data_IF_358303333506
#
_entry.id   IF_358303333506
#
_cell.length_a   1.000
_cell.length_b   1.000
_cell.length_c   1.000
_cell.angle_alpha   90.00
_cell.angle_beta   90.00
_cell.angle_gamma   90.00
#
_symmetry.space_group_name_H-M   'P 1'
#
loop_
_entity.id
_entity.type
_entity.pdbx_description
1 polymer ?
#
# COMPACT_ATOMS: atom_id res chain seq x y z
N UNK A 1 3.09 1.31 17.03
CA UNK A 1 1.69 1.77 16.92
C UNK A 1 1.53 2.43 15.25
N UNK A 2 0.90 2.05 14.21
CA UNK A 2 0.67 2.55 13.38
C UNK A 2 -0.56 2.59 12.88
N UNK A 3 -1.05 4.28 12.29
CA UNK A 3 -2.30 4.81 11.63
C UNK A 3 -2.57 4.93 10.49
N UNK A 4 -3.52 4.54 9.69
CA UNK A 4 -3.70 4.27 7.99
C UNK A 4 -5.11 5.14 8.10
N UNK A 5 -5.00 6.34 7.50
CA UNK A 5 -6.30 7.01 7.41
C UNK A 5 -7.16 6.56 6.00
N UNK A 6 -8.09 6.53 5.78
CA UNK A 6 -9.16 6.80 4.63
C UNK A 6 -10.26 7.05 5.02
N UNK A 7 -10.55 7.95 3.58
CA UNK A 7 -12.25 8.17 3.37
C UNK A 7 -13.07 7.07 2.77
N UNK A 8 -14.31 6.82 3.76
CA UNK A 8 -15.23 5.77 3.97
C UNK A 8 -15.45 5.11 2.15
N UNK A 9 -15.93 6.18 1.37
CA UNK A 9 -16.47 6.01 -0.34
C UNK A 9 -17.69 4.69 -0.46
N UNK A 10 -17.34 3.59 -1.05
CA UNK A 10 -18.39 2.80 -0.85
C UNK A 10 -18.17 1.54 -0.30
N UNK A 11 -16.73 1.74 0.90
CA UNK A 11 -16.54 0.69 1.77
C UNK A 11 -17.32 0.19 2.64
N UNK A 12 -17.73 -1.38 2.78
CA UNK A 12 -18.40 -1.99 3.79
C UNK A 12 -16.97 -2.36 4.67
N UNK A 13 -17.86 -1.15 6.01
CA UNK A 13 -16.65 -0.81 7.43
C UNK A 13 -16.86 -2.53 8.33
N UNK A 14 -17.70 -2.69 8.24
CA UNK A 14 -18.54 -4.29 8.97
C UNK A 14 -17.48 -5.17 8.61
N UNK A 15 -17.64 -5.44 7.15
CA UNK A 15 -17.01 -6.70 6.52
C UNK A 15 -15.36 -6.05 6.76
N UNK A 16 -14.98 -5.22 6.89
CA UNK A 16 -13.23 -4.91 6.88
C UNK A 16 -13.01 -5.12 8.44
N UNK A 17 -13.53 -4.69 9.66
CA UNK A 17 -13.65 -4.98 10.79
C UNK A 17 -13.31 -6.34 11.44
N UNK A 18 -14.65 -7.11 10.77
CA UNK A 18 -14.64 -8.92 10.70
C UNK A 18 -13.07 -9.21 9.97
N UNK A 19 -12.64 -8.78 8.53
CA UNK A 19 -11.61 -9.39 8.18
C UNK A 19 -10.65 -8.57 9.05
N UNK A 20 -10.26 -7.92 9.68
CA UNK A 20 -8.60 -7.73 10.23
C UNK A 20 -8.77 -8.03 11.56
N UNK A 21 -9.41 -8.72 12.28
CA UNK A 21 -9.79 -9.49 13.34
C UNK A 21 -9.10 -11.05 13.09
N UNK A 22 -9.00 -11.37 11.51
CA UNK A 22 -8.58 -12.85 11.16
C UNK A 22 -6.76 -12.53 11.07
N UNK A 23 -6.96 -10.75 10.95
CA UNK A 23 -5.19 -10.57 11.35
C UNK A 23 -4.36 -10.42 12.36
N UNK A 24 -5.27 -10.51 13.90
CA UNK A 24 -4.69 -10.22 14.64
C UNK A 24 -4.55 -11.67 15.24
N UNK A 25 -2.87 -11.88 16.02
CA UNK A 25 -2.68 -12.64 16.47
C UNK A 25 -1.21 -13.06 15.78
N UNK A 26 -0.21 -14.11 15.82
CA UNK A 26 0.74 -14.65 15.36
C UNK A 26 0.53 -15.54 13.86
N UNK A 27 1.23 -15.27 12.71
CA UNK A 27 0.83 -15.64 11.70
C UNK A 27 2.34 -15.51 10.63
N UNK A 28 2.33 -16.03 9.95
CA UNK A 28 2.54 -16.17 8.32
C UNK A 28 2.68 -15.04 7.59
N UNK A 29 3.13 -13.84 7.55
CA UNK A 29 2.57 -12.51 6.67
C UNK A 29 3.14 -12.33 5.34
N UNK A 30 3.94 -13.62 4.64
CA UNK A 30 4.45 -13.16 3.48
C UNK A 30 3.78 -12.68 2.21
N UNK A 31 2.77 -13.06 2.42
CA UNK A 31 1.12 -12.69 1.54
C UNK A 31 0.74 -11.86 1.53
N UNK A 32 1.16 -11.04 3.09
CA UNK A 32 0.59 -9.36 3.47
C UNK A 32 1.66 -8.64 2.90
N UNK A 33 2.78 -8.74 2.66
CA UNK A 33 4.14 -7.83 2.39
C UNK A 33 4.91 -7.99 0.92
N UNK A 34 6.03 -7.03 1.06
CA UNK A 34 6.69 -6.92 0.19
C UNK A 34 8.10 -8.33 0.33
N UNK A 35 8.08 -9.26 -0.18
CA UNK A 35 8.96 -10.35 -0.06
C UNK A 35 10.46 -9.61 -0.30
N UNK A 36 11.23 -9.63 0.79
CA UNK A 36 12.65 -9.02 0.62
C UNK A 36 13.45 -10.49 0.64
N UNK A 37 13.87 -10.82 -0.09
CA UNK A 37 15.46 -11.99 0.20
C UNK A 37 16.49 -12.03 0.79
N UNK A 38 16.60 -10.78 1.85
CA UNK A 38 17.13 -10.67 3.28
C UNK A 38 16.28 -11.07 4.47
N UNK A 39 15.10 -11.44 3.96
CA UNK A 39 13.86 -11.98 5.41
C UNK A 39 13.80 -13.24 5.33
N UNK A 40 14.59 -13.95 5.80
CA UNK A 40 13.72 -15.06 6.90
C UNK A 40 12.94 -15.53 7.70
N UNK A 41 12.28 -14.81 8.12
CA UNK A 41 11.21 -15.29 9.27
C UNK A 41 9.93 -13.94 8.72
N UNK A 42 8.93 -14.72 8.79
CA UNK A 42 7.78 -13.82 7.92
C UNK A 42 6.75 -13.81 8.89
N UNK A 43 6.73 -14.70 10.18
CA UNK A 43 6.09 -14.54 11.69
C UNK A 43 5.95 -13.41 12.03
N UNK A 44 4.83 -12.53 12.50
CA UNK A 44 4.70 -11.53 13.07
C UNK A 44 3.40 -11.76 14.16
N UNK A 45 3.82 -10.58 15.31
CA UNK A 45 2.46 -10.67 15.88
C UNK A 45 2.03 -9.13 16.21
N UNK A 46 0.40 -9.05 15.49
CA UNK A 46 -0.46 -8.20 15.57
C UNK A 46 -0.96 -8.61 16.71
N UNK A 47 -1.21 -7.66 17.71
CA UNK A 47 -1.49 -7.49 18.79
C UNK A 47 -3.01 -7.24 18.63
N UNK A 48 -3.02 -5.54 18.15
CA UNK A 48 -4.66 -5.24 17.53
C UNK A 48 -4.64 -4.76 16.33
N UNK A 49 -5.96 -4.65 15.46
CA UNK A 49 -6.01 -3.83 14.71
C UNK A 49 -7.52 -3.45 14.47
N UNK A 50 -8.07 -2.19 14.74
CA UNK A 50 -9.06 -2.03 14.56
C UNK A 50 -9.46 -0.62 13.91
N UNK A 51 -10.55 -0.33 13.35
CA UNK A 51 -11.06 0.35 12.30
C UNK A 51 -12.13 1.26 13.04
N UNK A 52 -11.65 2.65 12.98
CA UNK A 52 -12.24 3.68 13.99
C UNK A 52 -12.44 4.62 13.37
N UNK A 53 -13.82 5.78 13.49
CA UNK A 53 -14.26 6.71 12.93
C UNK A 53 -13.17 7.90 13.69
N UNK A 54 -12.54 8.80 12.81
CA UNK A 54 -11.97 9.67 12.97
C UNK A 54 -12.59 10.76 13.86
N UNK A 55 -12.02 11.27 15.22
CA UNK A 55 -13.34 11.98 16.67
C UNK A 55 -13.16 13.22 15.93
N UNK A 56 -13.65 14.58 15.77
CA UNK A 56 -14.23 15.65 15.52
C UNK A 56 -14.10 16.03 13.69
N UNK A 57 -14.10 14.70 12.92
CA UNK A 57 -14.51 15.01 11.53
C UNK A 57 -15.66 14.17 11.06
N UNK A 58 -16.60 14.34 11.22
CA UNK A 58 -17.91 13.96 11.04
C UNK A 58 -18.40 14.59 9.78
N UNK A 59 -18.93 13.97 8.81
CA UNK A 59 -19.10 14.06 7.64
C UNK A 59 -20.50 14.08 7.21
N UNK A 60 -21.41 15.23 6.28
CA UNK A 60 -22.80 15.04 6.49
C UNK A 60 -23.41 13.63 5.51
N UNK A 61 -22.14 13.23 4.39
CA UNK A 61 -22.39 12.06 3.41
C UNK A 61 -21.35 11.23 4.20
N UNK A 62 -22.59 9.97 4.78
CA UNK A 62 -21.38 8.82 5.36
C UNK A 62 -20.44 8.69 4.54
N UNK A 63 -20.49 8.74 2.95
CA UNK A 63 -19.22 8.14 1.82
C UNK A 63 -17.92 9.04 2.33
N UNK A 64 -18.52 10.27 2.69
CA UNK A 64 -16.90 11.04 2.73
C UNK A 64 -16.29 11.55 4.45
N UNK A 65 -17.41 9.90 5.63
CA UNK A 65 -16.58 9.77 6.66
C UNK A 65 -14.97 9.30 6.35
N UNK A 66 -13.94 9.94 7.32
CA UNK A 66 -12.86 9.70 7.61
C UNK A 66 -13.00 8.55 8.87
N UNK A 67 -12.13 7.74 8.42
CA UNK A 67 -11.64 6.34 9.33
C UNK A 67 -10.12 6.60 9.10
N UNK A 68 -9.64 5.74 10.36
CA UNK A 68 -8.46 5.39 10.33
C UNK A 68 -8.87 3.77 10.75
N UNK A 69 -7.30 3.03 10.30
CA UNK A 69 -6.96 1.47 10.72
C UNK A 69 -5.66 2.30 12.17
N UNK A 70 -5.89 1.13 13.26
CA UNK A 70 -5.12 1.39 14.24
C UNK A 70 -4.53 -0.15 14.43
N UNK A 71 -3.42 0.17 14.47
CA UNK A 71 -2.54 -1.08 14.49
C UNK A 71 -1.64 -1.32 15.02
N UNK A 72 -1.50 -2.05 15.85
CA UNK A 72 -0.61 -2.20 16.83
C UNK A 72 0.46 -3.75 16.56
N UNK A 73 1.49 -3.51 17.44
CA UNK A 73 2.24 -4.72 16.80
C UNK A 73 4.25 -4.84 17.58
N UNK A 74 4.43 -5.86 17.45
CA UNK A 74 5.83 -5.73 18.20
C UNK A 74 6.76 -5.63 16.83
N UNK A 75 6.33 -5.74 15.57
CA UNK A 75 6.79 -5.51 14.55
C UNK A 75 6.51 -5.73 13.24
N UNK A 76 6.99 -5.51 12.18
CA UNK A 76 6.28 -5.50 11.27
C UNK A 76 7.24 -5.90 9.90
N UNK A 77 6.39 -6.65 8.80
CA UNK A 77 7.50 -6.26 7.76
C UNK A 77 7.04 -5.56 6.38
N UNK A 78 8.18 -5.34 5.82
CA UNK A 78 8.26 -4.44 4.61
C UNK A 78 6.90 -4.66 3.73
N UNK A 79 6.46 -3.45 4.08
CA UNK A 79 5.18 -2.50 3.60
C UNK A 79 4.03 -3.68 3.98
N UNK A 80 3.89 -4.54 5.30
CA UNK A 80 2.99 -5.01 5.84
C UNK A 80 1.73 -4.53 6.12
N UNK A 81 1.87 -3.49 6.64
CA UNK A 81 0.38 -2.85 6.85
C UNK A 81 -0.25 -2.05 6.03
N UNK A 82 0.46 -1.61 4.76
CA UNK A 82 -0.12 -1.45 3.84
C UNK A 82 -0.43 -2.37 2.80
N UNK A 83 -0.10 -3.39 2.65
CA UNK A 83 -0.53 -4.89 2.48
C UNK A 83 -1.63 -5.22 2.73
N UNK A 84 -1.92 -5.50 4.19
CA UNK A 84 -3.07 -5.43 5.19
C UNK A 84 -4.19 -5.23 4.62
N UNK A 85 -4.00 -3.36 4.63
CA UNK A 85 -4.91 -2.18 4.31
C UNK A 85 -5.45 -2.63 3.03
N UNK A 86 -4.98 -3.11 1.95
CA UNK A 86 -5.04 -3.12 0.43
C UNK A 86 -6.14 -4.17 0.64
N UNK A 87 -5.82 -5.37 1.14
CA UNK A 87 -6.88 -6.57 1.25
C UNK A 87 -7.94 -5.93 1.76
N UNK A 88 -7.75 -5.47 2.77
CA UNK A 88 -9.03 -4.74 3.69
C UNK A 88 -9.62 -3.99 2.30
N UNK A 89 -9.08 -3.24 1.73
CA UNK A 89 -9.95 -2.26 1.09
C UNK A 89 -11.30 -3.42 -0.20
N UNK A 90 -10.27 -4.19 -0.88
CA UNK A 90 -10.99 -5.38 -1.74
C UNK A 90 -12.19 -6.03 -0.97
N UNK A 91 -11.87 -6.35 0.94
CA UNK A 91 -12.89 -6.97 0.86
C UNK A 91 -13.96 -5.50 1.41
N UNK A 92 -13.46 -4.66 1.83
CA UNK A 92 -14.69 -3.55 1.92
C UNK A 92 -15.35 -3.10 0.86
N UNK A 93 -14.29 -3.20 -0.61
CA UNK A 93 -15.31 -3.04 -1.57
C UNK A 93 -16.01 -4.16 -2.59
N UNK A 94 -15.83 -5.02 -1.73
CA UNK A 94 -16.96 -6.29 -1.75
C UNK A 94 -16.29 -7.04 -3.15
N UNK A 95 -14.79 -6.53 -3.44
CA UNK A 95 -14.29 -7.80 -4.36
C UNK A 95 -13.41 -9.02 -3.84
N UNK A 96 -13.28 -9.05 -2.74
CA UNK A 96 -12.87 -10.29 -1.63
C UNK A 96 -14.58 -10.45 -0.19
N UNK A 97 -14.05 -11.79 0.22
CA UNK A 97 -14.73 -11.87 1.30
C UNK A 97 -13.92 -11.64 2.33
N UNK A 98 -14.40 -11.64 3.75
CA UNK A 98 -13.60 -11.56 5.02
C UNK A 98 -12.61 -12.69 5.15
N UNK A 99 -13.41 -13.74 4.64
CA UNK A 99 -12.64 -15.04 4.21
C UNK A 99 -10.75 -15.50 3.40
N UNK A 100 -11.00 -14.23 2.94
CA UNK A 100 -9.51 -14.19 2.16
C UNK A 100 -8.55 -14.14 3.06
N UNK A 101 -8.73 -13.46 3.84
CA UNK A 101 -7.51 -13.27 5.23
C UNK A 101 -6.80 -14.74 5.45
N UNK A 102 -8.03 -15.60 6.25
CA UNK A 102 -7.33 -16.70 6.78
C UNK A 102 -6.75 -17.78 5.69
N UNK A 103 -6.75 -17.75 4.49
CA UNK A 103 -6.35 -18.25 3.56
C UNK A 103 -5.45 -18.02 2.93
N UNK A 104 -5.11 -16.89 2.97
CA UNK A 104 -3.62 -15.65 3.02
C UNK A 104 -2.39 -16.13 3.58
N UNK A 105 -2.89 -16.07 5.18
CA UNK A 105 -2.37 -16.93 6.29
C UNK A 105 -2.01 -17.93 6.21
N UNK A 106 -2.87 -19.04 5.24
CA UNK A 106 -2.51 -20.37 5.37
C UNK A 106 -1.48 -20.17 4.19
N UNK A 107 -0.17 -20.87 4.13
CA UNK A 107 1.40 -21.31 3.56
C UNK A 107 1.23 -22.22 2.74
N UNK A 108 0.04 -23.71 3.06
CA UNK A 108 -0.08 -24.44 2.61
C UNK A 108 -1.19 -24.77 1.18
N UNK A 109 -2.31 -23.62 1.37
CA UNK A 109 -3.17 -23.33 0.72
C UNK A 109 -2.90 -22.10 -0.03
N UNK A 110 -2.12 -21.35 0.27
CA UNK A 110 -1.53 -20.40 -0.38
C UNK A 110 -0.10 -20.38 -0.63
N UNK A 111 0.58 -20.93 -1.04
CA UNK A 111 1.86 -20.85 -1.09
C UNK A 111 2.65 -19.55 -1.95
N UNK A 112 2.15 -19.06 -2.61
CA UNK A 112 2.53 -17.94 -3.82
C UNK A 112 1.46 -16.91 -3.14
N UNK A 113 2.64 -15.82 -3.05
CA UNK A 113 1.47 -14.38 -2.57
C UNK A 113 0.60 -14.03 -4.30
N UNK A 114 -0.64 -13.90 -4.18
CA UNK A 114 -1.50 -13.25 -5.27
C UNK A 114 -0.68 -12.14 -5.98
N UNK A 115 -1.18 -11.71 -6.73
CA UNK A 115 -0.82 -9.90 -7.45
C UNK A 115 -2.34 -9.32 -6.94
N UNK A 116 -1.86 -8.10 -6.24
CA UNK A 116 -2.41 -7.12 -5.87
C UNK A 116 -1.92 -6.04 -5.61
N UNK A 117 -2.40 -4.53 -5.34
CA UNK A 117 -1.48 -3.87 -5.33
C UNK A 117 -1.29 -3.30 -3.56
N UNK A 118 -0.69 -1.81 -3.62
CA UNK A 118 -0.63 -1.90 -2.40
C UNK A 118 -1.26 -0.20 -1.79
N UNK A 119 -1.98 -0.64 -0.42
CA UNK A 119 -2.48 0.99 -0.79
C UNK A 119 -1.24 1.70 -0.81
N UNK A 120 -2.01 3.04 -0.75
CA UNK A 120 -0.77 4.59 -0.95
C UNK A 120 0.12 4.89 0.38
N UNK A 121 1.20 5.10 0.18
CA UNK A 121 2.42 5.42 1.55
C UNK A 121 1.39 6.69 2.50
N UNK A 122 0.78 7.66 1.44
CA UNK A 122 0.86 9.08 2.13
C UNK A 122 -0.33 9.07 3.45
N UNK A 123 -1.41 7.92 3.50
CA UNK A 123 -1.94 8.53 4.95
C UNK A 123 -1.69 7.09 5.93
N UNK A 124 -0.12 6.72 5.69
CA UNK A 124 0.28 5.86 6.79
C UNK A 124 0.90 6.74 8.04
N UNK A 125 0.77 6.79 8.99
CA UNK A 125 1.81 7.26 10.30
C UNK A 125 2.15 6.46 11.34
N UNK A 126 3.48 6.20 11.47
CA UNK A 126 4.14 5.56 12.60
C UNK A 126 3.67 6.35 14.18
N UNK A 127 2.48 6.39 14.26
CA UNK A 127 1.72 7.36 15.77
C UNK A 127 2.52 6.86 16.85
N UNK A 128 2.80 5.75 17.59
CA UNK A 128 3.41 5.61 18.91
C UNK A 128 4.53 4.29 18.69
N UNK A 129 5.44 4.62 19.62
CA UNK A 129 6.61 3.61 20.03
C UNK A 129 6.44 3.00 21.54
N UNK A 130 6.02 2.59 21.97
CA UNK A 130 5.65 1.49 23.00
C UNK A 130 7.33 0.90 22.97
N UNK A 131 8.27 1.62 24.01
CA UNK A 131 9.57 0.98 24.45
C UNK A 131 9.53 0.12 25.89
N UNK A 132 8.32 0.26 26.57
CA UNK A 132 7.84 -1.04 27.49
C UNK A 132 7.26 -1.32 27.27
N UNK A 133 7.02 -3.18 27.61
CA UNK A 133 5.72 -3.80 27.36
C UNK A 133 4.42 -3.59 27.49
N UNK A 134 3.57 -3.14 26.68
CA UNK A 134 2.30 -2.53 27.77
C UNK A 134 1.58 -3.72 28.36
N UNK A 135 1.94 -4.85 28.28
CA UNK A 135 1.38 -5.95 29.03
C UNK A 135 2.36 -6.36 30.66
N UNK A 136 3.80 -5.49 31.22
CA UNK A 136 4.21 -5.38 31.71
C UNK A 136 4.22 -4.50 32.54
N UNK A 137 3.61 -4.22 33.59
CA UNK A 137 3.37 -3.28 34.89
C UNK A 137 4.91 -2.70 35.48
N UNK A 138 5.48 -3.82 35.41
CA UNK A 138 7.32 -3.46 36.37
C UNK A 138 8.48 -3.13 35.40
N UNK A 139 8.28 -3.26 34.01
CA UNK A 139 9.02 -2.84 33.19
C UNK A 139 8.89 -1.39 32.97
N UNK A 140 9.77 -0.34 33.09
CA UNK A 140 9.39 0.94 33.39
C UNK A 140 10.07 1.00 31.88
N UNK A 141 10.15 1.80 30.99
CA UNK A 141 10.23 1.95 29.75
C UNK A 141 11.67 3.60 30.21
N UNK A 142 12.03 3.84 28.72
CA UNK A 142 12.75 4.98 29.17
C UNK A 142 11.56 6.21 28.91
N UNK A 143 12.19 7.27 30.17
CA UNK A 143 11.41 8.57 30.19
C UNK A 143 11.88 9.19 29.10
N UNK A 144 11.17 10.17 28.12
CA UNK A 144 11.54 10.94 27.36
C UNK A 144 10.77 12.14 28.13
N UNK A 145 12.55 13.35 28.21
CA UNK A 145 12.05 14.52 29.06
C UNK A 145 11.83 15.29 27.64
N UNK A 146 11.13 16.45 27.86
CA UNK A 146 10.43 17.39 26.98
C UNK A 146 10.43 19.12 27.82
N UNK A 147 10.83 19.79 26.73
CA UNK A 147 10.81 21.43 27.23
C UNK A 147 9.24 21.96 27.13
N UNK A 148 8.56 22.96 27.99
CA UNK A 148 7.00 23.38 27.38
C UNK A 148 7.65 23.97 26.43
N UNK A 149 8.78 24.82 26.26
CA UNK A 149 8.84 25.62 24.76
C UNK A 149 8.95 24.90 23.78
N UNK A 150 9.36 23.81 24.08
CA UNK A 150 9.60 22.36 22.55
C UNK A 150 8.20 22.16 22.16
N UNK A 151 7.64 22.08 22.95
CA UNK A 151 5.87 21.35 22.94
C UNK A 151 5.34 22.46 22.73
N UNK A 152 5.46 23.67 22.78
CA UNK A 152 4.45 24.86 22.66
C UNK A 152 5.18 25.43 21.18
N UNK A 153 6.08 24.99 20.42
CA UNK A 153 6.79 25.33 19.07
C UNK A 153 6.00 23.94 18.34
N UNK A 154 6.12 23.00 18.64
CA UNK A 154 5.59 22.02 18.24
C UNK A 154 3.95 21.87 17.83
N UNK A 155 3.19 22.49 18.79
CA UNK A 155 1.76 22.41 18.90
C UNK A 155 1.53 23.56 17.65
N UNK A 156 2.33 24.84 17.80
CA UNK A 156 2.14 25.95 16.39
C UNK A 156 2.33 25.51 15.59
N UNK A 157 3.32 24.38 14.97
CA UNK A 157 3.45 24.50 13.61
C UNK A 157 2.38 23.69 13.55
N UNK A 158 2.14 22.83 14.14
CA UNK A 158 0.88 21.55 13.37
C UNK A 158 -0.24 22.42 13.48
N UNK A 159 -0.56 23.02 14.23
CA UNK A 159 -1.64 24.02 14.42
C UNK A 159 -2.09 24.59 13.24
N UNK A 160 -1.45 25.52 12.92
CA UNK A 160 -0.66 26.35 11.58
C UNK A 160 -0.88 25.43 10.47
N UNK A 161 -0.51 24.02 10.17
CA UNK A 161 0.10 23.70 9.02
C UNK A 161 -1.82 22.27 8.82
N UNK A 162 -2.28 22.47 10.20
CA UNK A 162 -3.35 21.88 10.11
C UNK A 162 -4.94 23.13 9.73
N UNK A 163 -4.50 24.27 10.07
CA UNK A 163 -5.47 25.19 9.86
C UNK A 163 -5.01 25.79 8.32
N UNK A 164 -4.08 25.84 7.63
CA UNK A 164 -4.06 25.63 6.02
C UNK A 164 -4.78 24.35 5.19
N UNK A 165 -3.87 23.51 5.60
CA UNK A 165 -4.87 22.52 4.72
C UNK A 165 -6.48 22.38 5.38
N UNK A 166 -6.84 22.58 6.49
CA UNK A 166 -8.89 22.63 6.63
C UNK A 166 -9.33 23.79 5.79
N UNK A 167 -8.53 24.70 5.41
CA UNK A 167 -8.93 26.40 4.39
C UNK A 167 -8.71 25.47 2.98
N UNK A 168 -7.65 24.98 2.41
CA UNK A 168 -7.43 24.06 1.35
C UNK A 168 -8.85 23.21 1.19
N UNK A 169 -9.03 22.34 2.17
CA UNK A 169 -10.45 21.57 1.81
C UNK A 169 -11.15 22.09 1.99
N UNK A 170 -11.71 23.11 2.74
CA UNK A 170 -12.62 23.69 2.47
C UNK A 170 -13.30 24.41 1.04
N UNK A 171 -11.97 25.31 0.26
CA UNK A 171 -12.02 25.70 -1.01
C UNK A 171 -12.23 24.62 -2.12
N UNK A 172 -11.99 23.61 -1.61
CA UNK A 172 -11.77 22.67 -2.73
C UNK A 172 -13.44 22.12 -2.79
N UNK A 173 -13.87 21.56 -1.15
CA UNK A 173 -15.33 21.30 -0.99
C UNK A 173 -16.33 22.22 -1.71
N UNK A 174 -16.38 23.46 -1.71
CA UNK A 174 -16.89 24.36 -2.11
C UNK A 174 -16.90 24.76 -3.55
N UNK A 175 -15.44 24.44 -4.25
CA UNK A 175 -15.57 24.07 -5.72
C UNK A 175 -16.55 22.40 -6.21
N UNK A 176 -16.21 21.61 -5.08
CA UNK A 176 -16.89 20.23 -5.72
C UNK A 176 -18.54 20.70 -5.48
N UNK A 177 -19.05 20.93 -4.42
CA UNK A 177 -20.01 21.49 -4.22
C UNK A 177 -20.91 22.63 -5.31
N UNK A 178 -20.10 23.21 -6.15
CA UNK A 178 -20.27 24.32 -6.93
C UNK A 178 -21.02 22.97 -8.46
N UNK A 179 -19.87 22.09 -8.67
CA UNK A 179 -19.51 21.29 -9.80
C UNK A 179 -20.81 20.11 -9.56
N UNK A 180 -21.51 19.31 -8.49
CA UNK A 180 -22.31 18.48 -7.91
C UNK A 180 -23.59 19.89 -8.08
N UNK A 181 -23.60 20.78 -7.85
CA UNK A 181 -24.99 21.64 -8.17
C UNK A 181 -25.34 22.39 -9.55
N UNK A 182 -24.82 21.60 -10.63
CA UNK A 182 -24.77 21.46 -12.19
C UNK A 182 -26.08 21.22 -12.82
N UNK A 183 -26.89 21.49 -13.64
CA UNK A 183 -28.12 21.03 -13.94
C UNK A 183 -27.51 20.58 -15.49
N UNK A 184 -27.86 19.46 -15.75
CA UNK A 184 -27.38 19.09 -16.85
C UNK A 184 -28.94 18.44 -17.68
N UNK A 185 -28.76 18.18 -19.17
CA UNK A 185 -29.75 17.58 -19.74
C UNK A 185 -28.99 15.91 -19.61
N UNK A 186 -30.12 14.94 -19.50
CA UNK A 186 -30.28 13.56 -19.20
C UNK A 186 -29.99 13.03 -20.50
N UNK A 187 -30.85 13.34 -21.48
CA UNK A 187 -30.59 12.51 -22.96
C UNK A 187 -28.95 12.79 -23.31
N UNK A 188 -28.55 14.38 -23.23
CA UNK A 188 -27.15 14.76 -23.55
C UNK A 188 -26.24 13.89 -22.33
N UNK A 189 -26.38 13.98 -21.46
CA UNK A 189 -25.17 13.19 -20.43
C UNK A 189 -25.25 11.72 -20.72
N UNK A 190 -26.48 11.13 -21.48
CA UNK A 190 -26.19 9.63 -21.51
C UNK A 190 -25.36 9.57 -22.85
N UNK A 191 -26.14 10.36 -23.90
CA UNK A 191 -25.59 10.16 -25.84
C UNK A 191 -23.88 10.72 -24.94
N UNK A 192 -23.81 11.74 -24.54
CA UNK A 192 -21.88 12.58 -24.62
C UNK A 192 -21.11 11.24 -23.81
N UNK A 193 -21.91 10.15 -22.56
CA UNK A 193 -21.04 9.79 -22.10
C UNK A 193 -20.97 8.11 -22.11
N UNK A 194 -21.76 8.06 -23.09
CA UNK A 194 -22.41 6.10 -23.44
C UNK A 194 -20.80 5.29 -23.84
N UNK A 195 -19.96 6.01 -24.39
CA UNK A 195 -18.83 5.15 -24.53
C UNK A 195 -17.80 5.07 -23.37
N UNK A 196 -17.89 5.91 -22.44
CA UNK A 196 -16.98 6.33 -20.69
C UNK A 196 -18.01 5.51 -19.79
N UNK A 197 -19.45 5.23 -20.42
CA UNK A 197 -20.54 4.51 -19.14
C UNK A 197 -21.44 4.22 -20.06
N UNK A 198 -21.04 2.66 -20.38
CA UNK A 198 -22.10 2.34 -21.37
C UNK A 198 -23.65 1.69 -20.92
N UNK A 199 -23.79 1.66 -19.30
CA UNK A 199 -24.86 1.03 -18.80
C UNK A 199 -25.13 2.41 -18.00
N UNK A 200 -25.46 3.85 -18.18
CA UNK A 200 -25.45 4.91 -17.88
C UNK A 200 -26.98 5.10 -17.77
N UNK A 201 -27.50 4.76 -18.96
CA UNK A 201 -28.57 4.73 -19.34
C UNK A 201 -29.70 3.99 -18.42
N UNK A 202 -29.34 2.65 -18.01
CA UNK A 202 -30.26 1.78 -17.55
C UNK A 202 -30.68 1.80 -15.84
N UNK A 203 -28.82 2.95 -15.68
CA UNK A 203 -28.89 3.30 -13.90
C UNK A 203 -29.48 4.46 -13.91
N UNK A 204 -29.63 5.00 -14.87
CA UNK A 204 -30.47 6.52 -14.91
C UNK A 204 -31.79 6.22 -15.14
N UNK A 205 -32.62 5.41 -15.33
CA UNK A 205 -34.08 4.95 -15.58
C UNK A 205 -34.35 3.88 -14.17
N UNK A 206 -33.22 2.96 -14.04
CA UNK A 206 -33.73 2.87 -12.62
C UNK A 206 -33.98 3.44 -11.12
N UNK A 207 -33.15 4.86 -11.57
CA UNK A 207 -32.96 6.07 -10.49
C UNK A 207 -34.21 6.64 -11.04
N UNK A 208 -35.13 6.56 -11.76
CA UNK A 208 -36.31 7.83 -12.20
C UNK A 208 -35.91 8.94 -12.88
N UNK A 209 -34.47 9.09 -13.24
CA UNK A 209 -33.32 9.91 -13.58
C UNK A 209 -33.74 10.54 -15.44
N UNK A 210 -34.27 9.53 -15.97
CA UNK A 210 -34.23 9.40 -17.63
C UNK A 210 -36.09 9.40 -17.43
N UNK A 211 -36.08 10.20 -18.34
CA UNK A 211 -38.10 9.77 -18.75
C UNK A 211 -37.91 10.17 -20.38
N UNK A 212 -38.54 9.86 -20.95
CA UNK A 212 -39.12 9.69 -22.37
C UNK A 212 -39.22 10.97 -23.18
N UNK A 213 -39.80 11.89 -22.23
CA UNK A 213 -39.68 13.34 -22.49
C UNK A 213 -38.36 14.07 -22.05
N UNK A 214 -37.25 13.92 -22.36
CA UNK A 214 -36.19 14.42 -21.72
C UNK A 214 -36.34 15.15 -20.28
N UNK A 215 -35.57 15.79 -19.60
CA UNK A 215 -35.83 16.45 -18.24
C UNK A 215 -34.07 17.09 -17.92
N UNK A 216 -33.79 17.85 -16.89
CA UNK A 216 -32.68 18.39 -16.66
C UNK A 216 -32.78 17.55 -15.23
N UNK A 217 -31.43 16.84 -14.70
CA UNK A 217 -31.26 16.63 -13.91
C UNK A 217 -29.65 16.98 -13.47
N UNK A 218 -29.75 17.23 -11.55
CA UNK A 218 -28.47 17.34 -10.65
C UNK A 218 -27.38 16.18 -11.29
N UNK A 219 -26.17 17.16 -11.54
CA UNK A 219 -24.70 16.61 -11.53
C UNK A 219 -24.50 15.75 -10.51
N UNK A 220 -25.39 16.16 -9.25
CA UNK A 220 -24.76 14.99 -8.22
C UNK A 220 -25.30 13.97 -8.05
N UNK A 221 -26.34 13.53 -8.84
CA UNK A 221 -27.57 12.56 -9.34
C UNK A 221 -26.57 11.62 -9.89
N UNK A 222 -25.94 12.18 -11.40
CA UNK A 222 -25.36 11.39 -12.31
C UNK A 222 -24.27 10.51 -11.34
N UNK A 223 -23.43 11.45 -11.11
CA UNK A 223 -21.64 11.10 -10.77
C UNK A 223 -21.53 10.09 -10.55
N UNK A 224 -22.33 9.79 -9.20
CA UNK A 224 -22.19 8.25 -8.40
C UNK A 224 -22.56 7.45 -9.44
N UNK A 225 -23.41 7.19 -10.67
CA UNK A 225 -23.80 6.04 -11.15
C UNK A 225 -22.76 5.82 -12.46
N UNK A 226 -21.65 7.39 -13.06
CA UNK A 226 -20.34 6.81 -13.47
C UNK A 226 -19.93 5.50 -13.54
N UNK A 227 -19.19 5.67 -12.30
CA UNK A 227 -18.08 4.04 -11.80
C UNK A 227 -19.36 3.06 -11.60
N UNK A 228 -20.36 2.97 -10.92
CA UNK A 228 -21.07 1.79 -11.31
C UNK A 228 -21.51 1.18 -12.83
N UNK A 229 -21.91 1.99 -13.50
CA UNK A 229 -21.67 1.87 -15.36
C UNK A 229 -20.45 0.77 -15.50
N UNK A 230 -19.14 1.11 -15.18
CA UNK A 230 -17.97 0.48 -16.14
C UNK A 230 -18.02 -1.14 -15.39
N UNK A 231 -18.20 -1.97 -16.21
CA UNK A 231 -17.79 -3.44 -15.69
C UNK A 231 -16.84 -4.07 -15.50
N UNK A 232 -16.10 -3.33 -14.24
CA UNK A 232 -14.90 -4.07 -13.47
C UNK A 232 -14.78 -5.44 -13.67
N UNK A 233 -13.93 -6.44 -14.45
CA UNK A 233 -13.90 -7.46 -14.67
C UNK A 233 -12.75 -7.75 -13.33
N UNK A 234 -13.07 -7.69 -12.26
CA UNK A 234 -12.09 -7.87 -10.94
C UNK A 234 -11.98 -9.67 -10.75
N UNK A 235 -10.53 -10.09 -10.81
CA UNK A 235 -10.25 -11.60 -10.93
C UNK A 235 -10.60 -11.70 -9.09
N UNK A 236 -10.83 -12.43 -8.27
CA UNK A 236 -11.03 -12.85 -6.93
C UNK A 236 -9.02 -12.77 -6.92
N UNK A 237 -8.84 -12.29 -5.86
CA UNK A 237 -7.03 -12.87 -5.63
C UNK A 237 -6.37 -14.43 -5.43
N UNK A 238 -7.20 -15.25 -5.37
CA UNK A 238 -7.33 -16.56 -5.55
C UNK A 238 -7.31 -17.39 -6.98
N UNK A 239 -7.54 -16.52 -7.99
CA UNK A 239 -7.49 -16.56 -9.08
C UNK A 239 -6.73 -15.78 -9.83
N UNK A 240 -5.68 -14.74 -9.31
CA UNK A 240 -4.96 -13.70 -10.01
C UNK A 240 -3.67 -14.80 -10.28
N UNK A 241 -2.46 -14.26 -11.14
CA UNK A 241 -1.71 -14.69 -11.20
C UNK A 241 -0.75 -14.50 -10.10
N UNK A 242 0.36 -15.25 -9.79
CA UNK A 242 0.90 -15.11 -8.54
C UNK A 242 2.31 -15.29 -9.03
N UNK A 243 3.62 -14.39 -8.26
CA UNK A 243 4.59 -14.69 -8.38
C UNK A 243 5.24 -15.67 -8.11
N UNK A 244 6.75 -15.88 -7.53
CA UNK A 244 7.50 -16.39 -7.11
C UNK A 244 7.22 -16.50 -5.91
N UNK A 245 7.56 -17.97 -5.39
CA UNK A 245 7.13 -18.28 -3.77
C UNK A 245 8.32 -17.84 -3.02
N UNK A 246 8.73 -17.46 -1.95
CA UNK A 246 9.59 -16.84 -1.05
C UNK A 246 10.69 -18.06 -1.39
N UNK A 247 10.76 -19.44 -1.35
CA UNK A 247 11.93 -20.01 -1.38
C UNK A 247 12.25 -20.41 -3.04
N UNK A 248 11.57 -20.01 -3.98
CA UNK A 248 11.79 -19.82 -5.23
C UNK A 248 12.56 -18.34 -5.56
N UNK A 249 12.30 -17.42 -4.73
CA UNK A 249 13.28 -16.07 -4.69
C UNK A 249 14.29 -16.70 -3.72
N UNK A 250 14.40 -16.41 -2.93
CA UNK A 250 15.72 -16.81 -2.20
C UNK A 250 16.68 -17.65 -3.18
N UNK A 251 16.54 -18.73 -3.67
CA UNK A 251 17.26 -19.49 -4.78
C UNK A 251 17.62 -18.93 -5.92
N UNK A 252 16.81 -18.33 -6.22
CA UNK A 252 17.08 -17.34 -7.30
C UNK A 252 17.90 -15.96 -6.41
N UNK A 253 18.15 -15.79 -5.65
CA UNK A 253 18.68 -14.97 -5.22
C UNK A 253 20.42 -15.16 -4.60
N UNK A 254 20.73 -16.16 -4.26
CA UNK A 254 21.53 -17.42 -4.18
C UNK A 254 22.37 -17.72 -5.16
N UNK A 255 21.37 -18.06 -6.37
CA UNK A 255 21.97 -18.65 -7.35
C UNK A 255 22.56 -17.10 -8.05
N UNK A 256 21.80 -16.20 -8.49
CA UNK A 256 22.77 -15.00 -8.64
C UNK A 256 23.99 -13.98 -8.21
N UNK A 257 23.73 -14.20 -6.84
CA UNK A 257 24.89 -14.43 -5.78
C UNK A 257 26.62 -15.09 -6.06
N UNK A 258 26.16 -16.44 -6.27
CA UNK A 258 27.40 -17.39 -6.79
C UNK A 258 27.74 -16.95 -7.74
N UNK A 259 27.13 -16.59 -9.29
CA UNK A 259 27.22 -16.44 -10.16
C UNK A 259 28.19 -15.31 -10.16
N UNK A 260 27.51 -14.05 -10.06
CA UNK A 260 28.60 -12.91 -9.54
C UNK A 260 29.85 -13.40 -8.51
N UNK A 261 29.93 -13.85 -7.68
CA UNK A 261 31.05 -14.74 -7.25
C UNK A 261 32.17 -15.49 -8.26
N UNK A 262 31.42 -16.39 -8.80
CA UNK A 262 32.30 -17.14 -9.71
C UNK A 262 32.93 -15.83 -11.04
N UNK A 263 32.22 -15.29 -11.32
CA UNK A 263 32.41 -14.44 -12.48
C UNK A 263 33.60 -12.82 -11.51
N UNK A 264 33.73 -12.93 -10.40
CA UNK A 264 34.56 -11.75 -10.12
C UNK A 264 35.97 -12.97 -9.55
N UNK A 265 35.68 -14.33 -9.39
CA UNK A 265 36.56 -14.75 -9.22
C UNK A 265 37.73 -15.41 -10.00
N UNK A 266 37.09 -15.58 -11.61
CA UNK A 266 37.20 -15.78 -13.48
C UNK A 266 38.08 -14.21 -13.45
N UNK A 267 37.45 -12.83 -13.52
CA UNK A 267 38.22 -11.97 -13.30
C UNK A 267 39.30 -11.58 -13.24
N UNK A 268 39.70 -12.35 -11.55
CA UNK A 268 40.67 -11.82 -11.02
C UNK A 268 41.68 -12.82 -11.24
N UNK A 269 41.20 -13.99 -11.68
CA UNK A 269 42.16 -15.23 -12.38
C UNK A 269 42.93 -14.45 -13.46
N UNK A 270 42.06 -14.20 -14.36
CA UNK A 270 42.88 -13.58 -15.82
C UNK A 270 43.30 -12.43 -15.52
N UNK A 271 43.24 -11.30 -14.32
CA UNK A 271 44.03 -10.34 -14.10
C UNK A 271 44.96 -10.82 -13.63
N UNK A 272 45.78 -11.84 -12.77
CA UNK A 272 46.40 -12.58 -12.21
C UNK A 272 47.30 -12.68 -13.62
N UNK A 273 46.88 -13.53 -14.22
CA UNK A 273 47.59 -14.30 -15.38
C UNK A 273 47.90 -13.29 -16.66
N UNK A 274 47.36 -11.98 -16.93
CA UNK A 274 48.24 -10.77 -17.37
C UNK A 274 48.68 -10.38 -17.07
N UNK A 275 48.86 -10.08 -15.39
CA UNK A 275 50.29 -9.83 -14.87
C UNK A 275 51.27 -10.32 -14.86
N UNK A 276 51.11 -11.81 -15.04
CA UNK A 276 52.24 -12.54 -15.08
C UNK A 276 52.68 -12.78 -16.12
N UNK A 277 52.10 -12.93 -17.57
CA UNK A 277 52.46 -13.05 -18.91
C UNK A 277 53.50 -11.44 -18.96
N UNK A 278 53.07 -10.36 -18.75
CA UNK A 278 53.56 -9.24 -18.83
C UNK A 278 55.01 -8.97 -18.05
N UNK A 279 55.36 -10.19 -16.60
CA UNK A 279 56.10 -10.07 -16.22
C UNK A 279 57.28 -10.62 -16.61
N UNK A 280 57.06 -11.59 -17.24
CA UNK A 280 57.46 -12.61 -18.19
C UNK A 280 58.04 -11.97 -19.65
N UNK A 281 57.45 -11.55 -20.01
CA UNK A 281 57.55 -10.74 -21.31
C UNK A 281 59.04 -9.67 -20.75
N UNK A 282 58.99 -8.94 -20.14
CA UNK A 282 59.93 -7.99 -19.39
C UNK A 282 61.32 -8.55 -19.22
N UNK A 283 61.68 -10.00 -18.90
CA UNK A 283 62.42 -10.71 -17.94
C UNK A 283 63.42 -11.11 -19.44
N UNK A 284 62.77 -11.22 -20.66
CA UNK A 284 63.22 -11.79 -21.71
C UNK A 284 63.90 -10.83 -22.80
N UNK A 285 64.40 -9.25 -22.21
CA UNK A 285 65.19 -8.40 -22.44
C UNK A 285 66.61 -8.04 -22.50
N UNK A 286 66.70 -8.47 -21.24
CA UNK A 286 67.70 -7.89 -20.33
C UNK A 286 68.62 -8.72 -20.85
N UNK A 287 69.74 -9.21 -22.10
CA UNK A 287 70.46 -10.17 -22.69
C UNK A 287 71.33 -9.62 -23.65
N UNK A 288 71.75 -8.47 -24.09
CA UNK A 288 72.37 -8.21 -25.17
C UNK A 288 73.71 -7.11 -24.45
N UNK A 289 75.39 -7.67 -24.30
CA UNK A 289 76.46 -7.31 -23.79
C UNK A 289 77.01 -6.01 -24.92
N UNK A 290 77.68 -4.78 -24.51
CA UNK A 290 77.95 -3.96 -24.77
C UNK A 290 79.47 -4.63 -25.36
N UNK A 291 79.88 -4.98 -26.44
CA UNK A 291 81.22 -4.72 -27.43
C UNK A 291 81.51 -3.05 -27.21
N UNK A 292 83.36 -3.48 -27.13
CA UNK A 292 83.89 -1.61 -27.13
C UNK A 292 84.16 -1.72 -28.89
N UNK A 293 84.27 -0.15 -28.69
CA UNK A 293 84.99 0.34 -29.25
C UNK A 293 84.72 2.20 -29.37
#
# INVERSE_FOLDING_TARGET
MYRYFFVRRDLDIEKMRTAAQYLVGKHDFRNFCRIDPNCHVYERNVRSFEIVECPGQRADDPSQQMYRCEVFGRAFLWHQVRCMVEVLFLVGSGREEPSIIPKLLDIDQTPRKPQYDMASDLPLVLHDCYFADPDDAEASGPRFEYTPLALLQVHAQLTEMWEQRSVQAAMLRSHLNALEAFQVDANLVVKDLDHYAPKLEQLMRERNLLTDEGGVVSWKEVSPLLPLSKKRKTLPLAKRDTGHSVDERKRKAQERKRRREEEEETATQVAKEVKTESRDHASSHELAPAASS
#
